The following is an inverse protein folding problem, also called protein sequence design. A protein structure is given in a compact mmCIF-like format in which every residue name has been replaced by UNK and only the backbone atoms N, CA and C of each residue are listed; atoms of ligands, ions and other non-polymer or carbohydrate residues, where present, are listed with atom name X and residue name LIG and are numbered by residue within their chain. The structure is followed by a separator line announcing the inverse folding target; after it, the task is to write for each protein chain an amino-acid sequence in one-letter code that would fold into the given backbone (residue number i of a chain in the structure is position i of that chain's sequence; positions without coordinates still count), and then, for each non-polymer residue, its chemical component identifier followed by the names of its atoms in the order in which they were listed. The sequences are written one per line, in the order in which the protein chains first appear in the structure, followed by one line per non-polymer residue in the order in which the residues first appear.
data_IF_890751372741
#
_entry.id   IF_890751372741
#
_cell.length_a   1.000
_cell.length_b   1.000
_cell.length_c   1.000
_cell.angle_alpha   90.00
_cell.angle_beta   90.00
_cell.angle_gamma   90.00
#
_symmetry.space_group_name_H-M   'P 1'
#
loop_
_entity.id
_entity.type
_entity.pdbx_description
1 polymer ?
#
# COMPACT_ATOMS: atom_id res chain seq x y z
N UNK A 1 18.93 9.53 -1.39
CA UNK A 1 18.26 8.39 -1.29
C UNK A 1 17.10 7.87 -1.66
N UNK A 2 15.91 8.94 -2.08
CA UNK A 2 15.25 9.08 -3.03
C UNK A 2 15.34 8.53 -4.46
N UNK A 3 16.61 9.12 -4.25
CA UNK A 3 17.04 8.80 -5.87
C UNK A 3 17.25 7.61 -6.40
N UNK A 4 17.60 6.87 -5.59
CA UNK A 4 17.88 5.23 -5.98
C UNK A 4 16.10 4.52 -7.15
N UNK A 5 15.08 4.76 -5.84
CA UNK A 5 13.80 4.61 -6.19
C UNK A 5 13.55 5.28 -7.07
N UNK A 6 13.60 6.75 -7.26
CA UNK A 6 13.24 7.26 -7.82
C UNK A 6 13.83 7.14 -9.83
N UNK A 7 15.29 6.78 -9.44
CA UNK A 7 15.82 6.06 -10.93
C UNK A 7 15.62 4.48 -11.50
N UNK A 8 15.34 3.75 -10.51
CA UNK A 8 14.75 2.99 -10.88
C UNK A 8 13.19 2.84 -11.37
N UNK A 9 12.38 3.13 -11.25
CA UNK A 9 11.30 3.90 -11.70
C UNK A 9 11.05 4.46 -13.18
N UNK A 10 12.10 5.67 -12.99
CA UNK A 10 12.21 6.10 -14.41
C UNK A 10 12.70 4.88 -15.85
N UNK A 11 13.65 4.24 -14.82
CA UNK A 11 14.16 3.09 -15.95
C UNK A 11 13.24 1.68 -16.34
N UNK A 12 12.35 1.64 -15.52
CA UNK A 12 11.32 0.96 -15.95
C UNK A 12 10.49 1.77 -16.55
N UNK A 13 10.27 3.16 -17.00
CA UNK A 13 9.38 3.32 -17.58
C UNK A 13 10.15 3.67 -19.10
N UNK A 14 11.27 3.99 -18.91
CA UNK A 14 12.25 3.75 -20.41
C UNK A 14 12.42 2.60 -20.47
N UNK A 15 11.83 0.92 -20.22
CA UNK A 15 11.81 -0.34 -21.05
C UNK A 15 12.63 -1.02 -19.83
N UNK A 16 13.51 -0.66 -19.23
CA UNK A 16 14.36 -1.77 -18.10
C UNK A 16 13.31 -2.47 -17.82
N UNK A 17 13.83 -3.90 -17.66
CA UNK A 17 13.11 -4.93 -16.45
C UNK A 17 12.88 -4.90 -15.66
N UNK A 18 11.40 -4.72 -14.53
CA UNK A 18 11.69 -4.40 -13.64
C UNK A 18 12.60 -4.92 -12.55
N UNK A 19 12.77 -6.46 -12.80
CA UNK A 19 13.42 -7.01 -11.82
C UNK A 19 14.69 -6.32 -11.99
N UNK A 20 15.47 -5.61 -13.23
CA UNK A 20 16.47 -5.01 -13.22
C UNK A 20 16.61 -3.56 -12.38
N UNK A 21 15.96 -3.45 -12.59
CA UNK A 21 15.60 -2.21 -12.05
C UNK A 21 15.49 -2.09 -10.29
N UNK A 22 14.62 -2.91 -10.00
CA UNK A 22 14.40 -3.13 -8.36
C UNK A 22 15.44 -3.39 -7.68
N UNK A 23 16.58 -4.03 -7.99
CA UNK A 23 17.68 -4.67 -7.43
C UNK A 23 18.61 -3.93 -6.69
N UNK A 24 18.26 -1.92 -6.56
CA UNK A 24 18.90 -1.25 -6.34
C UNK A 24 17.74 -0.63 -5.57
N UNK A 25 16.91 -1.00 -5.19
CA UNK A 25 15.61 -0.19 -4.64
C UNK A 25 15.75 -0.53 -2.71
N UNK A 26 15.95 0.38 -1.66
CA UNK A 26 15.90 0.02 -0.52
C UNK A 26 14.31 -0.29 -0.20
N UNK A 27 14.28 -1.01 0.67
CA UNK A 27 12.85 -1.58 1.32
C UNK A 27 12.58 0.05 1.76
N UNK A 28 13.51 0.33 2.91
CA UNK A 28 12.53 2.10 3.37
C UNK A 28 12.47 3.31 2.36
N UNK A 29 13.03 2.97 0.83
CA UNK A 29 12.78 4.34 0.06
C UNK A 29 11.70 3.87 -0.15
N UNK A 30 10.95 2.54 -0.89
CA UNK A 30 9.80 2.27 -1.22
C UNK A 30 8.75 3.01 -0.30
N UNK A 31 8.95 2.42 0.40
CA UNK A 31 7.96 2.76 1.80
C UNK A 31 7.76 4.29 2.18
N UNK A 32 8.68 5.15 1.60
CA UNK A 32 8.80 6.67 1.74
C UNK A 32 7.95 7.03 0.81
N UNK A 33 8.32 6.20 -0.29
CA UNK A 33 7.50 6.86 -1.55
C UNK A 33 6.30 6.98 -1.47
N UNK A 34 5.73 5.81 -1.03
CA UNK A 34 4.25 5.66 -0.56
C UNK A 34 3.42 6.81 0.32
N UNK A 35 4.48 6.95 1.57
CA UNK A 35 4.24 7.97 2.09
C UNK A 35 4.51 9.40 1.59
N UNK A 36 5.17 9.48 0.78
CA UNK A 36 5.18 11.10 0.25
C UNK A 36 4.35 11.26 -1.03
N UNK A 37 3.58 10.10 -1.62
CA UNK A 37 2.28 10.42 -2.27
C UNK A 37 1.23 10.49 -1.78
N UNK A 38 1.18 10.02 -0.85
CA UNK A 38 0.19 10.07 0.17
C UNK A 38 -0.21 11.27 0.77
N UNK A 39 1.10 11.73 1.41
CA UNK A 39 1.11 13.42 1.96
C UNK A 39 0.74 14.48 0.88
N UNK A 40 1.49 13.84 -0.39
CA UNK A 40 1.57 14.83 -1.71
C UNK A 40 -0.28 14.98 -1.69
N UNK A 41 -1.52 14.22 -1.21
CA UNK A 41 -2.71 13.89 -2.01
C UNK A 41 -3.36 14.60 -0.29
N UNK A 42 -2.68 15.28 0.85
CA UNK A 42 -2.99 15.97 1.74
C UNK A 42 -3.90 14.75 2.87
N UNK A 43 -2.98 13.87 2.70
CA UNK A 43 -3.31 12.43 3.72
C UNK A 43 -2.26 13.30 5.13
N UNK A 44 -2.41 12.61 6.31
CA UNK A 44 -2.03 12.87 7.02
C UNK A 44 -1.19 10.77 7.66
N UNK A 45 0.28 11.02 7.42
CA UNK A 45 1.13 9.91 6.88
C UNK A 45 1.49 9.50 8.39
N UNK A 46 1.49 7.73 8.95
CA UNK A 46 2.31 7.50 10.00
C UNK A 46 2.66 6.22 9.51
N UNK A 47 4.19 5.83 9.49
CA UNK A 47 5.01 5.14 9.18
C UNK A 47 5.38 3.80 9.92
N UNK A 48 5.22 2.75 10.00
CA UNK A 48 5.27 1.69 10.76
C UNK A 48 5.04 1.70 12.00
N UNK A 49 3.72 1.86 12.02
CA UNK A 49 2.69 1.91 12.96
C UNK A 49 2.14 1.19 13.70
N UNK A 50 2.64 0.74 14.73
CA UNK A 50 2.33 -0.76 15.94
C UNK A 50 1.65 -0.54 16.54
N UNK A 51 0.91 -1.79 16.96
CA UNK A 51 -0.47 -2.30 17.56
C UNK A 51 0.06 -3.41 18.51
N UNK A 52 -0.21 -3.26 19.85
CA UNK A 52 -0.03 -4.29 20.94
C UNK A 52 -1.37 -4.98 21.15
N UNK A 53 -0.96 -6.30 21.30
CA UNK A 53 -2.02 -7.25 22.06
C UNK A 53 -3.09 -7.68 20.50
N UNK A 54 -2.92 -7.97 19.62
CA UNK A 54 -1.78 -9.05 19.14
C UNK A 54 -0.60 -8.31 18.65
N UNK A 55 0.69 -8.38 18.79
CA UNK A 55 1.72 -7.48 18.13
C UNK A 55 1.72 -7.20 16.69
N UNK A 56 1.26 -6.36 16.20
CA UNK A 56 1.12 -6.55 14.77
C UNK A 56 1.74 -4.93 14.27
N UNK A 57 2.19 -4.54 13.02
CA UNK A 57 3.11 -3.55 12.28
C UNK A 57 2.32 -3.39 11.05
N UNK A 58 1.97 -1.82 10.68
CA UNK A 58 1.32 -1.73 9.11
C UNK A 58 2.91 -0.67 8.58
N UNK A 59 2.71 -0.99 7.38
CA UNK A 59 4.28 -0.26 6.76
C UNK A 59 3.70 1.31 6.80
N UNK A 60 2.31 1.71 6.20
CA UNK A 60 2.16 3.05 6.25
C UNK A 60 0.26 3.19 6.36
N UNK A 61 0.05 4.21 7.34
CA UNK A 61 -1.30 4.51 7.32
C UNK A 61 -2.04 5.79 6.83
N UNK A 62 -2.44 6.33 6.16
CA UNK A 62 -2.71 7.62 5.78
C UNK A 62 -4.40 7.53 5.88
N UNK A 63 -4.22 9.03 6.30
CA UNK A 63 -5.41 9.54 6.78
C UNK A 63 -6.49 10.39 6.46
N UNK A 64 -7.20 10.88 6.46
CA UNK A 64 -7.96 11.49 5.34
C UNK A 64 -9.43 11.55 5.18
N UNK A 65 -9.77 12.38 6.43
CA UNK A 65 -11.25 13.16 5.98
C UNK A 65 -12.23 11.99 6.54
N UNK A 66 -11.93 11.47 7.91
CA UNK A 66 -12.27 10.23 8.29
C UNK A 66 -11.97 9.06 8.49
N UNK A 67 -11.04 8.70 6.74
CA UNK A 67 -10.60 7.35 6.41
C UNK A 67 -9.47 6.93 6.68
N UNK A 68 -9.32 6.26 6.70
CA UNK A 68 -7.82 5.43 6.86
C UNK A 68 -7.28 4.81 5.57
N UNK A 69 -6.39 4.67 5.05
CA UNK A 69 -5.64 3.45 3.95
C UNK A 69 -4.61 3.20 4.88
N UNK A 70 -4.86 1.80 5.01
CA UNK A 70 -3.55 0.93 5.70
C UNK A 70 -3.07 0.01 4.74
N UNK A 71 -1.80 0.74 4.62
CA UNK A 71 -0.97 0.04 3.24
C UNK A 71 0.28 -1.26 3.71
N UNK A 72 0.06 -2.40 3.25
CA UNK A 72 1.13 -3.01 3.14
C UNK A 72 1.97 -3.15 2.10
N UNK A 73 3.47 -3.21 1.76
CA UNK A 73 4.26 -2.66 0.95
C UNK A 73 5.01 -4.07 0.29
N UNK A 74 4.89 -4.59 -0.54
CA UNK A 74 5.65 -5.54 -1.11
C UNK A 74 6.35 -5.39 -2.04
N UNK A 75 7.38 -5.76 -2.17
CA UNK A 75 8.99 -6.03 -2.93
C UNK A 75 9.29 -7.23 -3.39
N UNK A 76 8.04 -8.13 -4.08
CA UNK A 76 8.52 -8.96 -5.07
C UNK A 76 8.30 -9.39 -5.98
N UNK A 77 8.90 -10.29 -6.54
CA UNK A 77 8.88 -10.51 -8.18
C UNK A 77 7.75 -10.82 -8.23
N UNK A 78 7.05 -12.32 -8.46
CA UNK A 78 5.81 -12.39 -8.66
C UNK A 78 5.02 -13.56 -7.21
N UNK A 79 4.19 -13.18 -7.67
CA UNK A 79 3.42 -14.20 -6.24
C UNK A 79 2.30 -14.66 -6.54
N UNK A 80 1.71 -16.06 -6.20
CA UNK A 80 1.27 -17.13 -6.40
C UNK A 80 -0.02 -16.56 -5.93
N UNK A 81 -1.65 -17.37 -6.40
CA UNK A 81 -2.64 -16.52 -5.99
C UNK A 81 -2.75 -16.55 -4.64
N UNK A 82 -2.21 -17.86 -4.35
CA UNK A 82 -2.63 -18.42 -2.68
C UNK A 82 -1.80 -17.65 -1.76
N UNK A 83 -0.26 -17.07 -2.41
CA UNK A 83 0.45 -16.10 -1.53
C UNK A 83 0.16 -15.17 -1.38
N UNK A 84 -1.05 -14.39 -2.49
CA UNK A 84 -1.46 -13.10 -2.46
C UNK A 84 -2.55 -13.01 -1.71
N UNK A 85 -3.45 -13.92 -1.54
CA UNK A 85 -4.41 -14.27 -0.86
C UNK A 85 -4.08 -14.16 0.59
N UNK A 86 -3.38 -15.12 1.33
CA UNK A 86 -2.54 -14.85 2.72
C UNK A 86 -2.40 -13.58 2.85
N UNK A 87 -1.54 -12.97 1.81
CA UNK A 87 -1.18 -11.24 2.25
C UNK A 87 -2.23 -10.65 2.52
N UNK A 88 -3.23 -10.80 1.92
CA UNK A 88 -4.69 -10.24 1.71
C UNK A 88 -5.12 -10.22 2.97
N UNK A 89 -5.25 -11.22 3.42
CA UNK A 89 -6.06 -11.93 4.83
C UNK A 89 -4.97 -11.39 5.84
N UNK A 90 -3.69 -11.33 5.98
CA UNK A 90 -3.33 -10.89 6.96
C UNK A 90 -3.66 -9.36 6.81
N UNK A 91 -3.73 -8.63 6.08
CA UNK A 91 -3.89 -7.24 5.95
C UNK A 91 -5.07 -6.95 6.26
N UNK A 92 -6.08 -7.32 5.89
CA UNK A 92 -7.36 -7.19 6.51
C UNK A 92 -7.67 -7.61 8.13
N UNK A 93 -6.83 -8.24 8.36
CA UNK A 93 -6.67 -9.27 10.03
C UNK A 93 -6.31 -7.47 10.81
N UNK A 94 -5.25 -6.78 10.03
CA UNK A 94 -4.68 -5.74 10.79
C UNK A 94 -5.37 -4.59 10.55
N UNK A 95 -6.33 -4.38 9.86
CA UNK A 95 -7.11 -3.36 9.68
C UNK A 95 -8.38 -3.61 10.40
N UNK A 96 -8.71 -4.56 10.81
CA UNK A 96 -10.05 -4.71 12.04
C UNK A 96 -9.33 -4.72 13.39
N UNK A 97 -7.84 -5.15 13.85
CA UNK A 97 -7.70 -4.62 14.84
C UNK A 97 -7.27 -3.00 14.99
N UNK A 98 -6.80 -2.24 13.88
CA UNK A 98 -6.32 -1.12 13.81
C UNK A 98 -7.79 -0.38 13.73
N UNK A 99 -8.80 -0.57 13.02
CA UNK A 99 -10.06 0.21 13.58
C UNK A 99 -10.75 -0.17 14.86
N UNK A 100 -10.78 -1.44 15.88
CA UNK A 100 -11.19 -1.43 17.05
C UNK A 100 -10.42 -0.76 17.95
N UNK A 101 -8.81 -0.62 17.96
CA UNK A 101 -8.47 0.54 18.52
C UNK A 101 -7.77 1.59 18.33
N UNK A 102 -8.12 2.56 17.24
CA UNK A 102 -8.16 3.73 17.09
C UNK A 102 -9.79 4.26 16.84
N UNK A 103 -9.89 5.67 16.43
CA UNK A 103 -10.98 6.53 16.42
C UNK A 103 -11.72 6.71 15.03
N UNK A 104 -10.61 6.09 13.93
CA UNK A 104 -11.21 5.91 12.15
C UNK A 104 -12.23 5.39 12.25
N UNK A 105 -13.11 6.01 12.11
CA UNK A 105 -14.46 4.86 11.56
C UNK A 105 -14.60 3.74 10.41
N UNK A 106 -13.53 4.46 9.15
CA UNK A 106 -13.17 3.54 8.23
C UNK A 106 -12.24 3.37 7.91
N UNK A 107 -11.79 1.98 7.47
CA UNK A 107 -10.63 2.11 6.71
C UNK A 107 -10.43 0.82 6.15
N UNK A 108 -9.61 1.19 5.09
CA UNK A 108 -9.52 0.17 3.78
C UNK A 108 -7.84 -0.30 3.68
N UNK A 109 -7.83 -1.77 3.36
CA UNK A 109 -6.36 -2.61 3.48
C UNK A 109 -5.92 -2.41 1.87
N UNK A 110 -4.81 -2.03 2.00
CA UNK A 110 -4.15 -2.18 0.36
C UNK A 110 -2.90 -2.61 0.25
N UNK A 111 -2.97 -3.28 -0.42
CA UNK A 111 -1.35 -3.69 -1.34
C UNK A 111 -0.79 -3.07 -2.21
N UNK A 112 0.23 -2.65 -2.04
CA UNK A 112 1.66 -1.61 -2.78
C UNK A 112 2.57 -2.45 -3.16
N UNK A 113 2.68 -2.87 -4.23
CA UNK A 113 3.68 -3.63 -5.22
C UNK A 113 4.75 -2.96 -6.13
N UNK A 114 6.19 -3.73 -6.47
CA UNK A 114 6.75 -3.04 -7.56
C UNK A 114 6.70 -3.74 -8.96
N UNK A 115 6.12 -5.23 -8.82
CA UNK A 115 5.84 -6.08 -10.03
C UNK A 115 4.93 -6.20 -10.58
N UNK A 116 4.00 -5.44 -10.60
CA UNK A 116 2.60 -5.31 -10.97
C UNK A 116 2.23 -5.03 -12.11
N UNK A 117 2.10 -4.93 -13.01
CA UNK A 117 1.74 -3.95 -14.50
C UNK A 117 0.37 -3.53 -14.34
N UNK A 118 -0.66 -3.87 -13.88
CA UNK A 118 -1.72 -3.58 -13.73
C UNK A 118 -2.82 -3.39 -12.03
N UNK A 119 -3.22 -2.86 -11.62
CA UNK A 119 -4.31 -2.80 -10.26
C UNK A 119 -4.89 -4.62 -10.37
N UNK A 120 -4.72 -5.34 -9.38
CA UNK A 120 -5.65 -6.63 -9.15
C UNK A 120 -6.37 -6.25 -7.68
N UNK A 121 -7.51 -7.12 -7.99
CA UNK A 121 -8.49 -6.91 -6.41
C UNK A 121 -8.46 -8.43 -6.24
N UNK A 122 -7.79 -8.83 -4.68
CA UNK A 122 -8.03 -10.21 -4.48
C UNK A 122 -9.33 -9.75 -3.06
N UNK A 123 -10.11 -10.34 -2.50
CA UNK A 123 -11.05 -10.39 -2.04
C UNK A 123 -11.54 -8.34 -1.66
N UNK A 124 -11.67 -8.00 -2.58
CA UNK A 124 -11.86 -6.79 -2.86
C UNK A 124 -11.00 -5.81 -2.27
N UNK A 125 -9.64 -6.20 -2.32
CA UNK A 125 -9.03 -5.84 -1.51
C UNK A 125 -7.73 -5.19 -3.02
N UNK A 126 -7.71 -3.56 -2.92
CA UNK A 126 -6.68 -3.37 -4.35
C UNK A 126 -5.27 -3.90 -3.83
N UNK A 127 -4.37 -4.58 -5.05
CA UNK A 127 -3.70 -4.87 -4.75
C UNK A 127 -2.59 -3.93 -6.29
N UNK A 128 -2.17 -2.20 -5.82
CA UNK A 128 -1.90 -1.44 -6.86
C UNK A 128 -0.19 -1.48 -6.56
N UNK A 129 0.13 -1.51 -8.04
CA UNK A 129 1.61 -1.30 -9.01
C UNK A 129 2.08 0.25 -8.00
N UNK A 130 3.20 0.45 -7.80
CA UNK A 130 3.89 1.74 -7.06
C UNK A 130 3.52 2.95 -8.72
N UNK A 131 3.41 2.45 -9.42
CA UNK A 131 3.78 3.41 -10.84
C UNK A 131 1.71 3.37 -11.18
N UNK A 132 0.93 2.61 -10.56
CA UNK A 132 -0.56 3.30 -10.37
C UNK A 132 -0.89 3.94 -9.08
N UNK A 133 -0.59 4.01 -7.76
CA UNK A 133 -0.48 4.59 -7.02
C UNK A 133 -1.12 5.83 -7.02
N UNK A 134 -0.35 6.70 -7.37
CA UNK A 134 -0.43 8.11 -7.36
C UNK A 134 -2.45 8.26 -7.89
N UNK A 135 -2.50 7.93 -9.01
CA UNK A 135 -3.92 7.90 -9.81
C UNK A 135 -5.12 6.89 -9.39
N UNK A 136 -4.63 5.99 -8.23
CA UNK A 136 -5.19 4.73 -7.44
C UNK A 136 -6.07 5.95 -6.33
N UNK A 137 -4.55 6.55 -5.54
CA UNK A 137 -5.57 7.52 -4.58
C UNK A 137 -6.33 8.66 -4.88
N UNK A 138 -5.90 9.59 -6.32
CA UNK A 138 -6.53 10.43 -6.57
C UNK A 138 -8.38 9.33 -6.68
N UNK A 139 -8.44 8.69 -7.16
CA UNK A 139 -9.88 7.98 -7.34
C UNK A 139 -10.21 7.33 -5.96
N UNK A 140 -9.41 7.28 -5.05
CA UNK A 140 -9.90 6.40 -4.07
C UNK A 140 -11.25 6.93 -3.62
N UNK A 141 -11.91 8.14 -3.32
CA UNK A 141 -13.04 8.35 -2.74
C UNK A 141 -14.33 7.70 -3.42
N UNK A 142 -13.84 8.00 -4.39
CA UNK A 142 -15.06 7.86 -5.77
C UNK A 142 -15.10 5.87 -5.93
N UNK A 143 -14.64 4.99 -5.43
CA UNK A 143 -14.32 4.00 -5.15
C UNK A 143 -13.77 3.31 -4.73
N UNK A 144 -15.05 3.62 -3.25
CA UNK A 144 -14.43 3.11 -1.73
C UNK A 144 -15.83 2.45 -1.97
N UNK A 145 -16.80 2.39 -2.22
CA UNK A 145 -18.05 1.28 -2.17
C UNK A 145 -17.26 -0.48 -3.25
N UNK A 146 -16.69 0.04 -3.72
CA UNK A 146 -16.16 -0.92 -4.56
C UNK A 146 -15.14 -2.33 -4.04
N UNK A 147 -14.38 -1.23 -3.41
CA UNK A 147 -13.15 -2.00 -2.30
C UNK A 147 -13.52 -2.72 -1.30
N UNK A 148 -12.77 -3.18 -0.48
CA UNK A 148 -13.17 -3.86 0.86
C UNK A 148 -12.78 -2.77 2.02
N UNK A 149 -13.54 -2.21 2.86
CA UNK A 149 -13.49 -0.91 4.01
C UNK A 149 -13.85 -2.19 4.96
N UNK A 150 -13.31 -1.77 6.19
CA UNK A 150 -13.36 -2.26 7.44
C UNK A 150 -14.60 -0.70 8.38
N UNK A 151 -15.47 -1.03 8.96
CA UNK A 151 -16.27 0.24 9.59
C UNK A 151 -16.04 -0.65 11.49
N UNK A 152 -15.66 0.50 12.14
CA UNK A 152 -15.57 0.59 13.50
C UNK A 152 -17.21 0.01 14.09
#
# INVERSE_FOLDING_TARGET
MENKLKSALLAIKTGVPIEEASRSVDWKDFEGLVAEILESKNFEVVRNFRMKKPTMEIDVVGIHLGTAVLIDCKHWKRMTNSALEKIVLRQIDRVKHYVASTDEVVAAPVIVTLYQEETRFVNRVPIVPIMQFSSFIDEFYGNLEEIRTIEK
#
